data_IF_490624671699
#
_entry.id   IF_490624671699
#
_cell.length_a   1.000
_cell.length_b   1.000
_cell.length_c   1.000
_cell.angle_alpha   90.00
_cell.angle_beta   90.00
_cell.angle_gamma   90.00
#
_symmetry.space_group_name_H-M   'P 1'
#
loop_
_entity.id
_entity.type
_entity.pdbx_description
1 polymer ?
#
# COMPACT_ATOMS: atom_id res chain seq x y z
N UNK A 1 -13.29 13.46 5.05
CA UNK A 1 -12.30 13.68 5.73
C UNK A 1 -11.56 14.95 5.70
N UNK A 2 -11.12 15.27 6.71
CA UNK A 2 -10.39 16.54 7.34
C UNK A 2 -8.91 15.94 6.86
N UNK A 3 -8.22 16.44 5.87
CA UNK A 3 -6.94 16.23 5.63
C UNK A 3 -5.71 15.74 6.80
N UNK A 4 -6.17 16.20 7.31
CA UNK A 4 -5.91 16.41 8.92
C UNK A 4 -5.56 14.55 9.56
N UNK A 5 -6.32 14.06 9.56
CA UNK A 5 -6.75 12.74 10.19
C UNK A 5 -7.05 11.87 9.39
N UNK A 6 -6.46 11.00 9.02
CA UNK A 6 -6.64 9.91 7.63
C UNK A 6 -6.42 8.88 9.13
N UNK A 7 -7.78 8.12 9.38
CA UNK A 7 -7.37 6.98 10.35
C UNK A 7 -7.87 5.78 9.90
N UNK A 8 -7.53 4.91 9.26
CA UNK A 8 -7.22 3.72 8.96
C UNK A 8 -8.03 2.43 9.89
N UNK A 9 -7.61 2.46 11.19
CA UNK A 9 -8.03 1.72 12.28
C UNK A 9 -9.76 0.63 11.91
N UNK A 10 -10.66 1.59 12.09
CA UNK A 10 -11.39 0.83 11.50
C UNK A 10 -11.83 0.05 10.26
N UNK A 11 -11.02 0.65 9.01
CA UNK A 11 -10.93 0.32 8.13
C UNK A 11 -9.76 -1.23 7.80
N UNK A 12 -9.10 -0.99 8.70
CA UNK A 12 -8.11 -2.49 8.70
C UNK A 12 -8.75 -3.71 9.17
N UNK A 13 -9.97 -3.05 10.66
CA UNK A 13 -10.60 -4.35 11.60
C UNK A 13 -11.23 -5.20 9.94
N UNK A 14 -12.03 -3.59 9.80
CA UNK A 14 -12.93 -4.74 8.46
C UNK A 14 -12.38 -5.57 7.66
N UNK A 15 -11.34 -5.00 6.86
CA UNK A 15 -10.08 -5.80 5.86
C UNK A 15 -9.71 -7.05 6.66
N UNK A 16 -9.51 -6.83 7.85
CA UNK A 16 -8.90 -8.27 8.41
C UNK A 16 -10.17 -9.55 8.20
N UNK A 17 -11.24 -9.06 8.69
CA UNK A 17 -12.51 -9.76 9.12
C UNK A 17 -12.73 -10.33 7.91
N UNK A 18 -12.99 -9.37 6.82
CA UNK A 18 -13.06 -10.05 5.64
C UNK A 18 -12.30 -10.51 5.01
N UNK A 19 -11.07 -10.82 5.20
CA UNK A 19 -9.48 -10.62 3.98
C UNK A 19 -10.04 -12.18 2.57
N UNK A 20 -10.75 -13.21 2.80
CA UNK A 20 -11.03 -13.95 2.14
C UNK A 20 -12.36 -13.71 1.21
N UNK A 21 -13.22 -12.87 1.83
CA UNK A 21 -14.32 -12.59 0.72
C UNK A 21 -14.05 -11.09 0.38
N UNK A 22 -12.78 -10.39 -0.07
CA UNK A 22 -12.96 -9.40 -0.51
C UNK A 22 -12.11 -9.37 -1.77
N UNK A 23 -13.03 -9.28 -2.86
CA UNK A 23 -12.41 -9.02 -4.11
C UNK A 23 -11.06 -8.04 -3.95
N UNK A 24 -9.89 -8.18 -3.63
CA UNK A 24 -8.76 -7.21 -3.87
C UNK A 24 -8.16 -6.63 -4.88
N UNK A 25 -8.68 -7.48 -6.11
CA UNK A 25 -8.42 -6.36 -7.61
C UNK A 25 -9.19 -6.15 -7.79
N UNK A 26 -10.96 -6.14 -7.60
CA UNK A 26 -11.91 -5.51 -7.84
C UNK A 26 -11.77 -3.91 -7.36
N UNK A 27 -11.65 -4.41 -5.76
CA UNK A 27 -11.69 -3.28 -5.61
C UNK A 27 -10.37 -1.63 -5.45
N UNK A 28 -8.93 -2.57 -5.83
CA UNK A 28 -8.22 -1.71 -6.26
C UNK A 28 -8.51 -1.28 -7.92
N UNK A 29 -9.26 -1.49 -8.80
CA UNK A 29 -9.44 -1.26 -9.52
C UNK A 29 -10.61 0.20 -9.90
N UNK A 30 -11.71 -0.26 -9.02
CA UNK A 30 -12.66 0.89 -8.65
C UNK A 30 -12.18 2.25 -7.61
N UNK A 31 -10.94 1.81 -6.92
CA UNK A 31 -10.09 3.22 -5.71
C UNK A 31 -9.10 3.49 -6.47
N UNK A 32 -8.99 3.07 -7.55
CA UNK A 32 -7.14 3.39 -8.68
C UNK A 32 -7.37 4.88 -8.36
N UNK A 33 -8.12 5.86 -8.62
CA UNK A 33 -8.07 7.13 -8.28
C UNK A 33 -7.56 7.66 -6.69
N UNK A 34 -8.00 7.23 -6.03
CA UNK A 34 -7.77 7.69 -4.55
C UNK A 34 -6.39 7.57 -4.09
N UNK A 35 -5.73 9.27 -3.74
CA UNK A 35 -4.19 8.78 -3.12
C UNK A 35 -4.50 7.92 -1.49
N UNK A 36 -5.67 8.18 -1.47
CA UNK A 36 -5.86 7.25 0.12
C UNK A 36 -5.97 5.68 0.29
N UNK A 37 -6.53 5.51 -0.79
CA UNK A 37 -6.78 4.00 -1.38
C UNK A 37 -5.75 3.48 -1.75
N UNK A 38 -4.87 4.32 -2.62
CA UNK A 38 -3.41 3.66 -3.39
C UNK A 38 -2.69 3.31 -1.07
N UNK A 39 -2.68 4.38 -0.66
CA UNK A 39 -2.05 4.18 0.62
C UNK A 39 -2.50 3.14 1.38
N UNK A 40 -4.23 3.02 1.68
CA UNK A 40 -4.86 1.78 2.74
C UNK A 40 -4.01 0.37 2.03
N UNK A 41 -3.82 0.48 0.26
CA UNK A 41 -3.85 -0.88 -0.04
C UNK A 41 -2.42 -1.27 -0.33
N UNK A 42 -1.38 -0.29 0.16
CA UNK A 42 -0.08 -0.67 0.47
C UNK A 42 0.25 -1.11 1.84
N UNK A 43 -0.23 -0.39 2.71
CA UNK A 43 -0.88 -0.72 4.14
C UNK A 43 -1.33 -2.43 4.22
N UNK A 44 -2.09 -2.83 3.77
CA UNK A 44 -2.74 -4.17 3.31
C UNK A 44 -2.40 -5.04 3.21
N UNK A 45 -1.36 -4.88 2.10
CA UNK A 45 -0.35 -5.57 1.42
C UNK A 45 0.90 -6.07 2.43
N UNK A 46 1.65 -4.95 2.96
CA UNK A 46 2.65 -5.15 3.81
C UNK A 46 2.39 -5.89 5.01
N UNK A 47 1.03 -5.52 5.33
CA UNK A 47 0.19 -6.49 6.45
C UNK A 47 -0.17 -7.74 6.80
N UNK A 48 0.21 -8.45 5.23
CA UNK A 48 -0.13 -9.44 4.77
C UNK A 48 -2.20 -9.99 5.56
N UNK A 49 -2.68 -8.91 4.88
CA UNK A 49 -4.11 -8.68 4.96
C UNK A 49 -4.39 -9.18 3.66
N UNK A 50 -3.78 -8.27 2.56
CA UNK A 50 -4.24 -8.55 1.03
C UNK A 50 -2.72 -9.28 0.49
N UNK A 51 -3.46 -10.21 -0.78
CA UNK A 51 -1.97 -10.72 -1.39
C UNK A 51 -1.35 -9.50 -2.01
N UNK A 52 -0.14 -9.92 -1.85
CA UNK A 52 1.03 -9.56 -2.88
C UNK A 52 0.73 -9.28 -3.93
N UNK A 53 0.88 -8.06 -4.67
CA UNK A 53 0.73 -7.61 -5.74
C UNK A 53 1.78 -8.70 -6.71
N UNK A 54 1.65 -9.75 -7.72
CA UNK A 54 2.42 -9.98 -8.23
C UNK A 54 2.78 -8.98 -9.29
N UNK A 55 4.29 -8.55 -9.21
CA UNK A 55 4.84 -7.86 -10.37
C UNK A 55 5.58 -6.73 -9.17
N UNK A 56 5.47 -6.89 -7.80
CA UNK A 56 6.26 -5.43 -7.23
C UNK A 56 7.40 -6.51 -6.42
N UNK A 57 8.74 -6.75 -7.95
CA UNK A 57 9.78 -7.20 -7.54
C UNK A 57 9.93 -5.81 -6.38
N UNK A 58 10.73 -6.07 -5.10
CA UNK A 58 11.96 -5.16 -4.41
C UNK A 58 12.46 -4.33 -5.12
N UNK A 59 12.15 -3.00 -5.18
CA UNK A 59 13.18 -1.99 -5.82
C UNK A 59 14.28 -2.92 -5.86
N UNK A 60 14.94 -2.93 -6.79
CA UNK A 60 16.59 -3.20 -6.49
C UNK A 60 16.88 -2.14 -5.75
N UNK A 61 17.92 -2.78 -4.44
CA UNK A 61 18.39 -1.35 -3.57
C UNK A 61 19.13 -0.33 -4.28
N UNK A 62 18.54 0.45 -4.12
CA UNK A 62 18.96 1.99 -4.30
C UNK A 62 20.32 1.83 -4.00
N UNK A 63 21.08 1.45 -4.42
CA UNK A 63 22.56 1.49 -4.27
C UNK A 63 22.78 3.55 -4.57
N UNK A 64 23.11 4.36 -3.91
CA UNK A 64 23.61 5.59 -3.72
C UNK A 64 24.87 5.39 -3.41
N UNK A 65 25.57 5.88 -4.83
CA UNK A 65 26.92 5.69 -4.95
C UNK A 65 27.29 7.04 -4.50
N UNK A 66 28.10 6.96 -3.22
CA UNK A 66 28.88 8.42 -3.49
C UNK A 66 29.88 8.47 -4.45
N UNK A 67 29.44 9.54 -5.28
CA UNK A 67 31.09 10.07 -5.84
C UNK A 67 31.58 11.28 -4.86
N UNK A 68 32.81 11.03 -4.79
CA UNK A 68 33.83 11.57 -3.86
C UNK A 68 33.43 13.08 -4.52
N UNK A 69 33.17 14.02 -3.79
CA UNK A 69 33.34 15.50 -4.40
C UNK A 69 34.83 15.71 -4.60
N UNK A 70 35.52 16.46 -5.70
CA UNK A 70 36.82 17.01 -5.48
C UNK A 70 36.73 18.52 -5.49
N UNK A 71 37.71 18.28 -4.52
CA UNK A 71 37.65 19.39 -3.61
C UNK A 71 38.37 20.50 -4.16
#
# INVERSE_FOLDING_TARGET
>A
LDEHTLDYSRLLAIARSLREQIDWQQLRSRTSGSPYAKAFMTLVQELGIAPAQAGARAPAASRVRVLPSAG
#
